data_IF_008867686833
#
_entry.id   IF_008867686833
#
_cell.length_a   1.000
_cell.length_b   1.000
_cell.length_c   1.000
_cell.angle_alpha   90.00
_cell.angle_beta   90.00
_cell.angle_gamma   90.00
#
_symmetry.space_group_name_H-M   'P 1'
#
loop_
_entity.id
_entity.type
_entity.pdbx_description
1 polymer ?
#
# COMPACT_ATOMS: atom_id res chain seq x y z
N UNK A 1 21.01 -25.99 -24.60
CA UNK A 1 19.19 -26.10 -24.68
C UNK A 1 19.11 -25.55 -23.58
N UNK A 2 17.99 -23.76 -23.51
CA UNK A 2 17.91 -22.81 -22.21
C UNK A 2 16.26 -23.51 -21.85
N UNK A 3 15.90 -24.15 -21.10
CA UNK A 3 14.51 -24.29 -20.46
C UNK A 3 14.46 -22.81 -20.24
N UNK A 4 13.30 -22.52 -20.87
CA UNK A 4 12.41 -21.32 -19.95
C UNK A 4 11.59 -21.89 -19.43
N UNK A 5 12.18 -21.60 -17.18
CA UNK A 5 11.35 -21.75 -16.74
C UNK A 5 10.27 -20.37 -16.17
N UNK A 6 9.05 -20.60 -17.16
CA UNK A 6 8.08 -20.08 -16.31
C UNK A 6 7.55 -20.19 -14.95
N UNK A 7 8.50 -19.11 -14.06
CA UNK A 7 7.87 -19.61 -13.05
C UNK A 7 6.50 -19.04 -12.59
N UNK A 8 5.22 -19.69 -12.72
CA UNK A 8 4.02 -19.71 -12.11
C UNK A 8 4.33 -20.07 -10.81
N UNK A 9 4.71 -19.12 -9.52
CA UNK A 9 4.91 -19.35 -8.56
C UNK A 9 3.24 -19.80 -8.04
N UNK A 10 2.74 -20.90 -7.57
CA UNK A 10 1.62 -21.39 -7.29
C UNK A 10 1.88 -20.32 -6.08
N UNK A 11 0.37 -19.30 -5.72
CA UNK A 11 0.63 -18.35 -4.23
C UNK A 11 -0.88 -19.17 -3.92
N UNK A 12 -1.15 -20.11 -2.69
CA UNK A 12 -2.26 -20.80 -2.37
C UNK A 12 -3.04 -19.82 -1.92
N UNK A 13 -2.77 -18.29 -1.84
CA UNK A 13 -4.15 -17.58 -0.85
C UNK A 13 -4.21 -16.33 -1.52
N UNK A 14 -3.84 -16.68 -3.29
CA UNK A 14 -4.03 -15.64 -4.22
C UNK A 14 -5.59 -15.82 -4.53
N UNK A 15 -6.12 -16.78 -4.05
CA UNK A 15 -7.89 -16.83 -4.38
C UNK A 15 -8.31 -17.60 -3.81
N UNK A 16 -8.20 -17.11 -2.26
CA UNK A 16 -8.98 -17.70 -0.72
C UNK A 16 -10.13 -17.19 -0.68
N UNK A 17 -10.99 -16.33 -1.41
CA UNK A 17 -11.97 -16.04 -1.45
C UNK A 17 -12.74 -16.86 -2.53
N UNK A 18 -12.21 -16.89 -3.32
CA UNK A 18 -13.03 -17.41 -4.64
C UNK A 18 -12.94 -18.78 -4.17
N UNK A 19 -12.07 -19.42 -3.29
CA UNK A 19 -11.74 -21.12 -2.99
C UNK A 19 -12.74 -21.33 -1.67
N UNK A 20 -13.70 -20.38 -1.05
CA UNK A 20 -14.50 -20.40 -0.14
C UNK A 20 -15.82 -21.29 -0.40
N UNK A 21 -16.21 -21.97 0.68
CA UNK A 21 -16.88 -23.48 0.45
C UNK A 21 -18.58 -22.47 0.66
N UNK A 22 -19.47 -22.80 -0.54
CA UNK A 22 -20.73 -21.97 -0.16
C UNK A 22 -21.19 -21.45 1.00
N UNK A 23 -21.34 -21.93 1.83
CA UNK A 23 -21.57 -21.64 3.16
C UNK A 23 -20.65 -20.39 3.73
N UNK A 24 -19.76 -20.27 3.55
CA UNK A 24 -19.34 -18.83 3.73
C UNK A 24 -19.27 -17.74 2.83
N UNK A 25 -19.10 -18.15 1.24
CA UNK A 25 -19.09 -17.62 0.54
C UNK A 25 -20.64 -16.90 0.24
N UNK A 26 -21.52 -16.89 0.57
CA UNK A 26 -22.99 -16.52 0.65
C UNK A 26 -22.82 -15.94 1.60
N UNK A 27 -22.12 -15.43 2.74
CA UNK A 27 -22.63 -14.87 3.69
C UNK A 27 -22.40 -13.15 2.94
N UNK A 28 -22.52 -11.99 3.86
CA UNK A 28 -22.34 -10.97 4.08
C UNK A 28 -21.01 -10.58 4.19
N UNK A 29 -19.78 -9.34 3.06
CA UNK A 29 -19.07 -9.64 3.64
C UNK A 29 -18.37 -9.20 4.56
N UNK A 30 -19.08 -8.26 5.37
CA UNK A 30 -19.54 -7.81 7.06
C UNK A 30 -18.53 -9.20 8.15
N UNK A 31 -19.18 -10.16 7.66
CA UNK A 31 -19.35 -11.44 8.64
C UNK A 31 -17.95 -12.27 7.97
N UNK A 32 -17.00 -11.89 6.37
CA UNK A 32 -16.21 -13.09 6.89
C UNK A 32 -14.81 -12.29 7.49
N UNK A 33 -14.06 -13.15 7.97
CA UNK A 33 -13.04 -12.45 8.83
C UNK A 33 -11.91 -12.54 7.24
N UNK A 34 -11.42 -11.02 7.17
CA UNK A 34 -10.61 -10.34 6.02
C UNK A 34 -9.60 -10.15 5.93
N UNK A 35 -8.35 -10.51 5.84
CA UNK A 35 -7.21 -10.12 6.61
C UNK A 35 -6.88 -8.56 6.02
N UNK A 36 -6.21 -7.76 6.47
CA UNK A 36 -5.71 -6.49 6.60
C UNK A 36 -4.56 -6.17 6.68
N UNK A 37 -3.88 -4.97 5.74
CA UNK A 37 -2.33 -4.35 6.47
C UNK A 37 -3.20 -3.21 6.50
N UNK A 38 -2.26 -2.66 8.06
CA UNK A 38 -2.23 -1.15 8.23
C UNK A 38 -1.20 -0.24 7.80
N UNK A 39 -1.53 0.92 7.46
CA UNK A 39 -0.34 1.53 6.22
C UNK A 39 0.15 0.91 5.01
N UNK A 40 -0.60 -0.01 4.53
CA UNK A 40 -0.60 -0.90 3.56
C UNK A 40 0.81 -0.52 2.40
N UNK A 41 1.13 0.73 2.30
CA UNK A 41 1.48 1.14 1.39
C UNK A 41 3.10 1.92 1.76
N UNK A 42 3.39 1.50 2.94
CA UNK A 42 4.43 2.34 3.39
C UNK A 42 5.99 1.20 3.66
N UNK A 43 5.81 0.24 2.57
CA UNK A 43 7.00 -0.58 2.09
C UNK A 43 7.77 0.12 1.54
N UNK A 44 7.48 0.95 0.83
CA UNK A 44 8.97 1.94 0.76
C UNK A 44 8.63 3.45 0.76
N UNK A 45 9.25 4.36 1.18
CA UNK A 45 9.31 5.66 1.01
C UNK A 45 10.34 6.42 0.66
N UNK A 46 10.37 7.29 -0.33
CA UNK A 46 10.92 8.52 -0.60
C UNK A 46 11.80 9.38 0.07
N UNK A 47 13.00 8.70 0.72
CA UNK A 47 13.93 9.67 1.42
C UNK A 47 14.65 11.03 0.90
N UNK A 48 14.06 10.92 -0.44
CA UNK A 48 14.80 12.39 -0.82
C UNK A 48 13.38 12.94 -0.78
N UNK A 49 12.31 13.01 -0.62
CA UNK A 49 11.12 13.34 -0.51
C UNK A 49 10.63 14.44 0.58
N UNK A 50 10.21 15.54 0.67
CA UNK A 50 9.84 16.36 2.03
C UNK A 50 8.89 15.16 2.91
N UNK A 51 9.29 15.80 4.29
CA UNK A 51 8.38 15.03 5.33
C UNK A 51 6.76 15.50 4.68
N UNK A 52 6.35 14.37 5.13
CA UNK A 52 4.71 14.02 5.01
C UNK A 52 3.89 15.03 5.63
N UNK A 53 2.86 15.33 5.03
CA UNK A 53 2.13 16.82 6.20
C UNK A 53 1.52 16.05 7.17
N UNK A 54 1.32 14.56 7.17
CA UNK A 54 0.85 13.94 8.40
C UNK A 54 1.92 14.29 10.13
N UNK A 55 2.83 14.33 9.56
CA UNK A 55 3.52 14.98 10.44
C UNK A 55 3.78 16.45 11.29
N UNK A 56 4.23 15.97 12.98
CA UNK A 56 3.70 17.58 13.65
C UNK A 56 5.14 18.50 12.89
N UNK A 57 4.58 19.33 13.34
CA UNK A 57 5.42 20.75 12.77
C UNK A 57 7.23 20.72 13.42
N UNK A 58 6.81 19.94 14.82
CA UNK A 58 8.52 19.87 15.45
C UNK A 58 9.09 18.91 14.52
N UNK A 59 8.52 17.57 14.25
CA UNK A 59 9.13 16.99 13.58
C UNK A 59 9.76 17.01 12.38
N UNK A 60 8.98 18.32 11.66
CA UNK A 60 8.89 18.99 10.45
C UNK A 60 10.59 19.56 10.25
N UNK A 61 10.38 20.32 11.46
CA UNK A 61 11.58 21.53 11.81
C UNK A 61 13.06 20.70 12.36
N UNK A 62 12.58 19.51 12.92
CA UNK A 62 14.01 18.21 13.02
C UNK A 62 14.40 17.93 11.76
N UNK A 63 13.59 17.59 11.17
CA UNK A 63 14.41 17.30 9.79
C UNK A 63 14.85 18.01 8.62
N UNK A 64 14.50 19.07 9.22
CA UNK A 64 15.33 20.74 8.35
C UNK A 64 16.76 20.71 8.87
N UNK A 65 17.10 20.47 10.38
CA UNK A 65 17.84 20.98 10.83
C UNK A 65 18.94 19.98 10.86
N UNK A 66 18.34 18.53 11.06
CA UNK A 66 19.22 17.12 10.94
C UNK A 66 19.26 16.52 9.87
N UNK A 67 19.20 16.96 8.89
CA UNK A 67 18.53 16.23 7.65
C UNK A 67 18.98 14.72 7.30
N UNK A 68 20.33 14.48 7.19
CA UNK A 68 20.85 13.28 6.59
C UNK A 68 20.09 12.13 8.16
N UNK A 69 20.88 12.35 9.11
CA UNK A 69 20.70 11.45 10.04
C UNK A 69 18.71 11.34 10.94
N UNK A 70 18.49 12.24 10.63
CA UNK A 70 16.85 12.14 10.96
C UNK A 70 15.78 11.29 9.87
N UNK A 71 15.97 11.95 8.62
CA UNK A 71 15.63 11.31 7.71
C UNK A 71 15.96 9.57 7.54
N UNK A 72 16.93 9.22 7.93
CA UNK A 72 16.88 7.51 7.97
C UNK A 72 16.47 6.89 9.43
N UNK A 73 16.18 7.28 10.09
CA UNK A 73 15.21 7.17 11.33
C UNK A 73 13.34 7.46 11.05
N UNK A 74 13.69 8.56 10.72
CA UNK A 74 11.98 8.35 10.20
C UNK A 74 11.68 7.70 9.28
N UNK A 75 12.88 6.92 8.17
CA UNK A 75 12.11 5.85 7.04
C UNK A 75 11.99 4.70 7.96
N UNK A 76 13.04 4.19 9.21
CA UNK A 76 12.74 3.26 9.63
C UNK A 76 11.19 3.32 10.93
N UNK A 77 10.82 4.28 11.10
CA UNK A 77 9.76 4.52 11.78
C UNK A 77 8.24 4.54 10.82
N UNK A 78 8.84 4.94 9.76
CA UNK A 78 7.86 4.92 8.64
C UNK A 78 7.37 3.45 7.87
N UNK A 79 7.96 2.52 8.10
CA UNK A 79 7.43 1.54 7.63
C UNK A 79 7.04 0.41 8.35
N UNK A 80 5.39 0.08 8.14
CA UNK A 80 4.95 -0.68 8.73
C UNK A 80 4.63 -1.73 8.18
N UNK A 81 4.87 -1.93 6.57
CA UNK A 81 5.05 -3.17 5.67
C UNK A 81 6.51 -3.91 5.26
N UNK A 82 6.70 -4.66 4.82
CA UNK A 82 8.12 -5.08 4.45
C UNK A 82 7.77 -5.81 3.05
N UNK A 83 6.48 -6.46 2.86
CA UNK A 83 5.80 -7.10 1.23
C UNK A 83 5.66 -5.95 0.65
N UNK A 84 5.72 -5.51 -0.87
CA UNK A 84 5.36 -4.82 -1.67
C UNK A 84 3.97 -4.82 -1.98
N UNK A 85 3.20 -3.83 -2.27
CA UNK A 85 1.61 -4.07 -2.73
C UNK A 85 0.64 -5.51 -3.37
N UNK A 86 1.90 -6.02 -4.48
CA UNK A 86 1.80 -7.27 -4.82
C UNK A 86 1.99 -8.65 -4.15
N UNK A 87 3.00 -8.56 -3.61
CA UNK A 87 3.23 -9.53 -2.47
C UNK A 87 2.17 -9.91 -1.58
N UNK A 88 1.38 -8.58 -1.00
CA UNK A 88 0.46 -8.68 0.53
C UNK A 88 -0.75 -9.27 -0.66
N UNK A 89 -1.13 -9.06 -1.93
CA UNK A 89 -2.49 -9.38 -2.35
C UNK A 89 -2.11 -10.92 -2.74
N UNK A 90 -1.35 -11.78 -3.25
CA UNK A 90 -0.65 -12.58 -3.37
C UNK A 90 -0.41 -13.53 -1.77
N UNK A 91 -0.11 -13.11 -0.83
CA UNK A 91 -0.66 -13.97 0.48
C UNK A 91 -1.65 -14.07 0.99
N UNK A 92 -2.40 -12.99 0.68
CA UNK A 92 -4.19 -12.97 0.84
C UNK A 92 -4.50 -12.08 1.37
N UNK A 93 -3.92 -10.93 1.64
CA UNK A 93 -4.29 -9.69 2.25
C UNK A 93 -5.23 -8.48 1.49
N UNK A 94 -6.59 -8.55 1.31
CA UNK A 94 -7.86 -7.90 0.95
C UNK A 94 -8.30 -6.62 1.61
N UNK A 95 -7.99 -6.23 2.99
CA UNK A 95 -8.46 -5.11 3.33
C UNK A 95 -6.60 -4.22 3.04
N UNK A 96 -6.97 -2.47 2.45
CA UNK A 96 -6.21 -1.80 2.40
C UNK A 96 -6.26 -0.48 2.93
N UNK A 97 -5.58 -0.25 3.96
CA UNK A 97 -5.78 1.10 4.90
C UNK A 97 -4.39 2.21 4.33
N UNK A 98 -5.32 2.98 3.67
CA UNK A 98 -5.05 4.42 2.50
C UNK A 98 -4.24 5.00 3.05
N UNK A 99 -3.41 6.23 3.40
CA UNK A 99 -3.70 7.31 3.85
C UNK A 99 -3.00 7.70 2.34
N UNK A 100 -3.18 9.26 1.49
CA UNK A 100 -3.05 9.82 0.75
C UNK A 100 -3.09 11.59 0.67
N UNK A 101 -1.89 11.73 -0.20
CA UNK A 101 -1.69 13.59 -0.08
C UNK A 101 -1.41 13.68 -1.47
N UNK A 102 -1.51 14.99 -1.66
CA UNK A 102 -0.98 15.83 -2.90
C UNK A 102 0.29 16.33 -2.68
N UNK A 103 1.23 16.04 -3.00
CA UNK A 103 3.50 16.32 -3.24
C UNK A 103 3.21 18.06 -3.43
N UNK A 104 4.20 18.45 -3.05
CA UNK A 104 4.21 20.08 -3.20
C UNK A 104 5.52 19.94 -4.05
N UNK A 105 5.16 20.89 -5.23
CA UNK A 105 5.88 20.62 -6.23
C UNK A 105 5.79 19.57 -7.59
N UNK A 106 4.59 18.71 -7.13
CA UNK A 106 4.32 18.11 -8.30
C UNK A 106 3.42 18.96 -9.23
N UNK A 107 3.66 18.79 -10.60
CA UNK A 107 3.29 19.80 -11.56
C UNK A 107 1.60 18.80 -12.11
N UNK A 108 1.74 17.79 -11.58
CA UNK A 108 0.41 16.98 -12.28
C UNK A 108 -0.56 16.97 -11.07
N UNK A 109 -0.15 17.83 -9.64
CA UNK A 109 -0.93 17.47 -8.67
C UNK A 109 -1.20 16.05 -8.70
N UNK A 110 -0.70 14.96 -8.72
CA UNK A 110 -1.02 13.53 -8.56
C UNK A 110 -0.81 12.96 -6.99
N UNK A 111 -1.65 12.44 -6.99
CA UNK A 111 -2.11 11.46 -5.21
C UNK A 111 -1.04 10.61 -5.14
N UNK A 112 -0.14 10.85 -3.97
CA UNK A 112 0.76 9.46 -3.83
C UNK A 112 0.26 9.18 -1.92
N UNK A 113 0.45 7.68 -1.78
CA UNK A 113 0.35 7.13 -0.97
C UNK A 113 1.90 7.86 0.32
N UNK A 114 1.32 8.16 1.80
CA UNK A 114 1.72 9.04 2.16
C UNK A 114 1.78 7.94 3.54
N UNK A 115 3.45 7.68 4.31
CA UNK A 115 3.51 7.48 6.06
C UNK A 115 4.49 8.53 6.64
N UNK A 116 4.67 9.23 6.90
CA UNK A 116 5.61 9.81 7.18
C UNK A 116 6.54 10.81 5.94
N UNK A 117 6.56 10.09 4.80
CA UNK A 117 7.37 10.44 3.52
C UNK A 117 6.64 9.96 2.73
N UNK A 118 6.88 10.60 1.53
CA UNK A 118 6.11 10.29 0.39
C UNK A 118 6.21 9.37 -0.34
N UNK A 119 5.37 8.08 -0.59
CA UNK A 119 5.79 6.46 -1.17
C UNK A 119 5.64 6.82 -2.87
N UNK A 120 4.92 5.83 -3.52
CA UNK A 120 4.22 6.13 -4.66
C UNK A 120 3.28 6.43 -5.17
N UNK A 121 2.64 6.98 -6.47
CA UNK A 121 1.74 7.65 -7.06
C UNK A 121 0.55 6.39 -6.68
N UNK A 122 -0.63 6.90 -5.97
CA UNK A 122 -1.76 5.84 -5.67
C UNK A 122 -2.03 5.72 -7.36
N UNK A 123 -2.29 5.99 -8.57
CA UNK A 123 -2.41 5.69 -9.79
C UNK A 123 -2.13 4.25 -9.99
N UNK A 124 -0.38 4.43 -9.67
CA UNK A 124 0.28 2.82 -9.37
C UNK A 124 -0.09 1.19 -9.02
N UNK A 125 -0.43 2.16 -7.72
CA UNK A 125 -0.52 1.14 -7.02
C UNK A 125 -2.57 0.51 -7.26
N UNK A 126 -3.24 1.35 -7.91
CA UNK A 126 -4.62 0.68 -8.52
C UNK A 126 -4.69 -0.11 -9.54
N UNK A 127 -3.77 0.53 -10.88
CA UNK A 127 -2.79 -0.32 -11.68
C UNK A 127 -2.70 -2.14 -11.02
N UNK A 128 -1.75 -1.80 -10.03
CA UNK A 128 -1.66 -3.38 -9.31
C UNK A 128 -2.44 -3.66 -8.90
N UNK A 129 -3.25 -3.22 -8.46
CA UNK A 129 -4.77 -4.08 -7.72
C UNK A 129 -5.78 -4.68 -9.20
N UNK A 130 -6.12 -3.70 -10.29
CA UNK A 130 -7.12 -3.27 -11.27
C UNK A 130 -5.89 -4.93 -12.09
N UNK A 131 -4.76 -4.96 -11.98
CA UNK A 131 -3.68 -6.77 -12.67
C UNK A 131 -4.22 -7.79 -11.84
N UNK A 132 -4.39 -7.35 -10.58
CA UNK A 132 -4.26 -8.94 -9.64
C UNK A 132 -6.21 -9.35 -9.72
N UNK A 133 -7.27 -8.06 -9.79
CA UNK A 133 -8.57 -8.50 -9.87
C UNK A 133 -9.03 -9.20 -11.59
N UNK A 134 -7.95 -8.61 -12.16
CA UNK A 134 -8.00 -9.34 -13.66
C UNK A 134 -7.94 -11.03 -13.83
N UNK A 135 -6.87 -11.76 -13.04
CA UNK A 135 -6.08 -12.55 -13.02
C UNK A 135 -6.98 -13.39 -11.34
N UNK A 136 -7.28 -13.03 -10.61
CA UNK A 136 -7.84 -13.41 -9.80
C UNK A 136 -9.67 -13.15 -9.80
N UNK A 137 -10.20 -13.32 -10.64
CA UNK A 137 -11.96 -12.45 -10.94
C UNK A 137 -13.01 -12.98 -9.59
N UNK A 138 -12.87 -13.79 -8.68
CA UNK A 138 -13.60 -13.93 -7.65
C UNK A 138 -12.86 -13.28 -5.99
N UNK A 139 -11.69 -12.58 -6.26
CA UNK A 139 -11.59 -11.63 -5.07
C UNK A 139 -12.01 -10.34 -5.36
N UNK A 140 -11.93 -9.71 -4.11
CA UNK A 140 -12.90 -8.75 -3.51
C UNK A 140 -11.94 -7.69 -2.55
N UNK A 141 -11.27 -6.35 -3.09
CA UNK A 141 -10.22 -5.84 -2.42
C UNK A 141 -10.98 -4.60 -1.90
N UNK A 142 -10.89 -4.30 -0.22
CA UNK A 142 -11.49 -2.98 0.79
C UNK A 142 -10.56 -2.21 0.26
N UNK A 143 -10.81 -1.06 -0.25
CA UNK A 143 -9.58 0.21 -0.17
C UNK A 143 -10.19 1.14 1.06
N UNK A 144 -9.52 1.37 2.00
CA UNK A 144 -9.83 2.64 3.18
C UNK A 144 -9.21 4.00 2.85
N UNK A 145 -9.39 4.88 2.03
CA UNK A 145 -8.80 5.75 2.06
C UNK A 145 -9.79 6.96 3.25
N UNK A 146 -8.97 6.51 3.90
CA UNK A 146 -9.09 6.86 5.83
C UNK A 146 -8.49 8.06 5.84
N UNK A 147 -7.06 8.65 5.59
CA UNK A 147 -6.55 9.82 6.00
C UNK A 147 -6.06 10.74 4.48
N UNK A 148 -7.08 11.66 4.28
CA UNK A 148 -6.46 12.50 2.96
C UNK A 148 -5.82 13.85 3.27
N UNK A 149 -4.58 14.34 3.18
CA UNK A 149 -3.63 15.58 3.30
C UNK A 149 -3.53 16.19 2.14
N UNK A 150 -3.78 17.73 1.90
CA UNK A 150 -3.16 18.58 1.38
C UNK A 150 -3.71 18.22 -0.08
N UNK A 151 -4.95 17.97 -0.18
CA UNK A 151 -5.63 17.86 -1.02
C UNK A 151 -6.67 18.47 -1.76
N UNK A 152 -6.13 19.65 -1.95
CA UNK A 152 -6.83 21.09 -2.72
C UNK A 152 -6.96 20.62 -4.18
#
# INVERSE_FOLDING_TARGET
MRRNIVSSTFCPHADWMGNLPWSLSSLPLANLAVPGSHDSFSFWVDEKSPVGPDQSVVVKRLAEIFRSLFKKNMKKWSMTQSLTFREQLEAGIRYFDLRVSTKPGDEDNELYFIHGLFGIKVREGLKQINYFLKNHPKEVIFLDFNHHYATE
#
